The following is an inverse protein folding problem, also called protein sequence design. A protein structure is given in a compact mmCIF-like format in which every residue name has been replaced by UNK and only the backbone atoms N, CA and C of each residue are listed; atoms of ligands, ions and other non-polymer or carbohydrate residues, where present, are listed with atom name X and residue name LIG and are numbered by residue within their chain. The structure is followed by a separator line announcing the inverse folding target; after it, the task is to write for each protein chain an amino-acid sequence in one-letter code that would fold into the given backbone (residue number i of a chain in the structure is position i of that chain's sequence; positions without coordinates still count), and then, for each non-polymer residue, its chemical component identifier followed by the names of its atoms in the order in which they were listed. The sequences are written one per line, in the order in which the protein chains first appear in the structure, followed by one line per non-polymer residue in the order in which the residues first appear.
data_IF_938979502724
#
_entry.id   IF_938979502724
#
_cell.length_a   1.000
_cell.length_b   1.000
_cell.length_c   1.000
_cell.angle_alpha   90.00
_cell.angle_beta   90.00
_cell.angle_gamma   90.00
#
_symmetry.space_group_name_H-M   'P 1'
#
loop_
_entity.id
_entity.type
_entity.pdbx_description
1 polymer ?
#
# COMPACT_ATOMS: atom_id res chain seq x y z
N UNK A 1 -51.67 18.67 -57.28
CA UNK A 1 -51.38 19.39 -56.67
C UNK A 1 -50.37 19.07 -55.14
N UNK A 2 -49.33 19.54 -55.28
CA UNK A 2 -47.88 19.29 -54.49
C UNK A 2 -48.42 19.11 -53.13
N UNK A 3 -48.01 18.59 -52.11
CA UNK A 3 -47.20 18.86 -50.76
C UNK A 3 -46.36 17.73 -50.12
N UNK A 4 -45.37 19.05 -50.24
CA UNK A 4 -44.16 18.39 -50.04
C UNK A 4 -43.81 18.51 -48.63
N UNK A 5 -43.24 17.48 -48.06
CA UNK A 5 -43.06 17.54 -46.36
C UNK A 5 -41.65 17.66 -45.99
N UNK A 6 -41.37 18.64 -45.17
CA UNK A 6 -40.39 19.44 -44.58
C UNK A 6 -39.69 18.12 -43.70
N UNK A 7 -38.75 18.25 -44.21
CA UNK A 7 -37.49 17.39 -43.06
C UNK A 7 -36.70 18.05 -42.99
N UNK A 8 -37.26 18.93 -40.85
CA UNK A 8 -36.34 19.40 -40.29
C UNK A 8 -35.43 18.59 -39.62
N UNK A 9 -34.20 18.13 -40.02
CA UNK A 9 -33.51 17.59 -39.52
C UNK A 9 -32.78 18.92 -38.43
N UNK A 10 -32.76 18.51 -37.18
CA UNK A 10 -32.48 19.11 -36.05
C UNK A 10 -30.42 18.89 -35.71
N UNK A 11 -29.67 19.83 -36.10
CA UNK A 11 -28.40 19.79 -36.16
C UNK A 11 -28.65 20.84 -34.45
N UNK A 12 -28.32 20.12 -33.57
CA UNK A 12 -27.85 20.18 -31.95
C UNK A 12 -27.09 19.55 -31.36
N UNK A 13 -26.09 19.21 -31.44
CA UNK A 13 -25.05 18.46 -30.91
C UNK A 13 -23.54 18.96 -30.83
N UNK A 14 -23.33 19.78 -31.70
CA UNK A 14 -21.75 20.46 -31.62
C UNK A 14 -21.08 21.11 -30.88
N UNK A 15 -21.96 21.59 -29.81
CA UNK A 15 -21.39 22.39 -28.64
C UNK A 15 -20.94 21.69 -27.92
N UNK A 16 -21.47 20.26 -27.42
CA UNK A 16 -21.41 19.43 -26.04
C UNK A 16 -19.38 18.94 -26.04
N UNK A 17 -19.52 18.60 -27.52
CA UNK A 17 -18.25 18.02 -27.59
C UNK A 17 -17.16 18.65 -27.48
N UNK A 18 -17.40 20.29 -28.44
CA UNK A 18 -15.91 21.08 -28.13
C UNK A 18 -16.13 21.06 -26.62
N UNK A 19 -17.21 21.70 -26.14
CA UNK A 19 -16.54 21.83 -24.31
C UNK A 19 -15.61 20.50 -23.99
N UNK A 20 -16.13 19.23 -23.88
CA UNK A 20 -15.30 18.13 -23.55
C UNK A 20 -14.25 18.06 -24.61
N UNK A 21 -13.78 18.68 -25.40
CA UNK A 21 -12.39 18.60 -25.95
C UNK A 21 -11.45 19.38 -25.22
N UNK A 22 -12.32 20.65 -25.01
CA UNK A 22 -11.28 21.16 -24.30
C UNK A 22 -11.25 21.07 -22.66
N UNK A 23 -11.94 20.16 -22.19
CA UNK A 23 -11.82 19.82 -21.04
C UNK A 23 -10.36 18.87 -20.33
N UNK A 24 -10.95 17.70 -21.72
CA UNK A 24 -9.90 16.50 -22.07
C UNK A 24 -8.50 17.26 -22.27
N UNK A 25 -8.16 18.06 -23.17
CA UNK A 25 -6.77 18.81 -23.85
C UNK A 25 -6.64 19.26 -22.30
N UNK A 26 -7.54 20.22 -21.13
CA UNK A 26 -7.00 20.54 -19.99
C UNK A 26 -6.17 19.37 -18.86
N UNK A 27 -7.25 18.46 -19.30
CA UNK A 27 -6.67 17.22 -18.16
C UNK A 27 -5.78 16.18 -18.57
N UNK A 28 -5.02 16.69 -19.84
CA UNK A 28 -4.41 15.54 -20.71
C UNK A 28 -3.06 14.65 -19.60
N UNK A 29 -2.79 15.59 -18.85
CA UNK A 29 -1.30 14.97 -18.06
C UNK A 29 -1.84 14.42 -16.70
N UNK A 30 -3.12 14.71 -16.37
CA UNK A 30 -3.46 13.47 -15.55
C UNK A 30 -4.17 12.21 -16.35
N UNK A 31 -4.77 12.44 -17.45
CA UNK A 31 -5.08 11.26 -18.31
C UNK A 31 -3.71 10.03 -18.21
N UNK A 32 -2.70 10.95 -18.94
CA UNK A 32 -1.70 10.25 -19.47
C UNK A 32 -0.92 9.57 -17.84
N UNK A 33 -0.61 10.33 -16.79
CA UNK A 33 -0.59 9.85 -15.76
C UNK A 33 -0.98 8.20 -15.47
N UNK A 34 -2.36 8.46 -15.33
CA UNK A 34 -3.39 7.29 -15.08
C UNK A 34 -2.98 5.88 -15.59
N UNK A 35 -2.28 6.55 -17.34
CA UNK A 35 -2.84 5.36 -17.94
C UNK A 35 -1.23 5.24 -18.20
N UNK A 36 -0.34 5.69 -18.11
CA UNK A 36 1.24 5.49 -18.49
C UNK A 36 2.23 5.21 -17.48
N UNK A 37 1.75 6.52 -16.37
CA UNK A 37 3.02 6.99 -15.20
C UNK A 37 2.73 6.78 -13.80
N UNK A 38 1.45 6.07 -13.85
CA UNK A 38 0.71 5.82 -12.32
C UNK A 38 2.14 4.78 -11.51
N UNK A 39 2.00 5.54 -10.21
CA UNK A 39 3.68 5.21 -9.11
C UNK A 39 3.41 4.45 -8.13
N UNK A 40 1.82 4.80 -7.74
CA UNK A 40 1.24 3.88 -6.55
C UNK A 40 1.63 4.92 -5.50
N UNK A 41 2.43 6.17 -5.72
CA UNK A 41 3.09 6.84 -4.52
C UNK A 41 1.91 7.75 -3.33
N UNK A 42 0.68 7.41 -3.64
CA UNK A 42 -0.60 7.47 -3.10
C UNK A 42 -0.90 6.20 -2.26
N UNK A 43 -0.45 5.31 -2.30
CA UNK A 43 -1.02 4.04 -1.57
C UNK A 43 0.07 3.18 -1.43
N UNK A 44 1.69 3.60 -1.29
CA UNK A 44 2.62 2.96 -0.77
C UNK A 44 2.96 3.12 0.78
N UNK A 45 3.53 2.14 0.96
CA UNK A 45 3.88 2.30 2.74
C UNK A 45 4.94 3.45 2.75
N UNK A 46 6.09 3.31 1.90
CA UNK A 46 6.96 4.68 2.29
C UNK A 46 5.97 6.07 2.69
N UNK A 47 4.66 6.60 2.07
CA UNK A 47 3.73 7.48 2.45
C UNK A 47 3.84 7.95 3.96
N UNK A 48 3.72 7.36 4.74
CA UNK A 48 3.59 6.55 5.73
C UNK A 48 4.80 6.47 6.80
N UNK A 49 5.37 6.45 6.45
CA UNK A 49 7.17 7.06 6.74
C UNK A 49 6.99 5.63 8.07
N UNK A 50 6.61 4.65 8.10
CA UNK A 50 6.62 3.88 9.24
C UNK A 50 8.33 3.33 9.57
N UNK A 51 8.86 3.61 10.83
CA UNK A 51 10.24 3.66 11.14
C UNK A 51 10.31 2.02 11.53
N UNK A 52 10.68 1.51 11.03
CA UNK A 52 11.12 -0.13 11.19
C UNK A 52 11.73 -0.04 13.02
N UNK A 53 11.29 -1.01 14.08
CA UNK A 53 11.72 -0.86 15.31
C UNK A 53 13.62 -1.49 15.13
N UNK A 54 14.69 -0.90 15.84
CA UNK A 54 15.52 -1.59 15.95
C UNK A 54 15.51 -2.57 16.96
N UNK A 55 15.38 -3.93 16.31
CA UNK A 55 15.42 -5.28 17.22
C UNK A 55 16.85 -5.94 17.57
N UNK A 56 17.45 -5.59 18.56
CA UNK A 56 19.10 -6.25 18.84
C UNK A 56 18.90 -7.65 18.06
N UNK A 57 19.93 -8.09 18.13
CA UNK A 57 20.50 -9.18 17.64
C UNK A 57 20.84 -10.52 18.75
N UNK A 58 21.02 -9.49 20.06
CA UNK A 58 21.75 -10.05 21.59
C UNK A 58 20.70 -9.54 22.73
N UNK A 59 19.65 -10.12 23.35
CA UNK A 59 18.94 -10.32 24.35
C UNK A 59 19.32 -9.76 25.39
N UNK A 60 20.67 -9.62 25.77
CA UNK A 60 20.96 -9.06 27.01
C UNK A 60 20.63 -7.35 27.42
N UNK A 61 20.09 -6.62 26.64
CA UNK A 61 19.12 -5.49 26.43
C UNK A 61 18.17 -5.61 25.28
N UNK A 62 17.54 -6.59 24.89
CA UNK A 62 16.56 -6.52 23.72
C UNK A 62 15.59 -6.96 24.74
N UNK A 63 14.28 -6.49 24.29
CA UNK A 63 12.75 -7.03 25.15
C UNK A 63 12.58 -5.99 25.73
N UNK A 64 13.39 -4.81 26.48
CA UNK A 64 12.62 -3.61 27.26
C UNK A 64 11.81 -3.05 26.57
N UNK A 65 10.54 -2.12 27.45
CA UNK A 65 9.33 -1.48 26.76
C UNK A 65 10.03 -0.53 26.06
N UNK A 66 10.93 -0.08 25.46
CA UNK A 66 11.45 0.85 24.43
C UNK A 66 11.11 -0.03 23.15
N UNK A 67 11.29 -1.21 22.65
CA UNK A 67 11.22 -2.13 21.98
C UNK A 67 9.80 -2.30 21.61
N UNK A 68 8.94 -2.87 22.74
CA UNK A 68 7.72 -3.40 22.84
C UNK A 68 7.17 -1.90 22.72
N UNK A 69 7.41 -0.56 22.63
CA UNK A 69 6.66 0.27 21.93
C UNK A 69 6.97 0.85 20.84
N UNK A 70 8.29 0.36 20.25
CA UNK A 70 9.19 0.79 19.06
C UNK A 70 7.99 -0.11 17.95
N UNK A 71 7.93 -1.19 18.21
CA UNK A 71 7.08 -2.59 18.04
C UNK A 71 5.54 -1.93 17.55
N UNK A 72 5.29 -1.78 18.69
CA UNK A 72 3.04 -1.11 18.49
C UNK A 72 3.49 0.08 17.65
N UNK A 73 4.26 1.06 17.55
CA UNK A 73 4.39 2.12 16.61
C UNK A 73 4.38 1.95 15.53
N UNK A 74 5.02 0.54 14.87
CA UNK A 74 5.04 0.17 13.99
C UNK A 74 4.04 -0.58 12.88
N UNK A 75 3.39 -1.59 14.23
CA UNK A 75 1.96 -1.91 13.64
C UNK A 75 0.57 -0.63 13.69
N UNK A 76 0.75 0.53 14.38
CA UNK A 76 -0.38 1.13 14.14
C UNK A 76 0.24 1.68 12.99
N UNK A 77 1.38 2.18 12.63
CA UNK A 77 1.40 2.77 11.49
C UNK A 77 1.58 1.73 9.95
N UNK A 78 1.78 0.29 10.59
CA UNK A 78 1.17 -0.47 9.49
C UNK A 78 0.11 -0.45 8.60
N UNK A 79 -0.57 -0.51 10.08
CA UNK A 79 -2.47 -0.71 10.20
C UNK A 79 -2.71 0.24 9.52
N UNK A 80 -2.29 1.74 9.21
CA UNK A 80 -3.19 3.16 8.61
C UNK A 80 -2.52 2.90 7.31
N UNK A 81 -1.37 2.44 6.84
CA UNK A 81 -1.16 2.13 5.75
C UNK A 81 -2.20 0.97 4.86
N UNK A 82 -2.37 -0.30 5.85
CA UNK A 82 -3.08 -0.93 5.15
C UNK A 82 -5.13 -0.66 5.14
N UNK A 83 -5.45 0.37 5.76
CA UNK A 83 -6.43 1.07 5.67
C UNK A 83 -6.62 1.90 5.05
N UNK A 84 -5.32 2.95 4.73
CA UNK A 84 -5.49 3.41 3.12
C UNK A 84 -5.38 2.47 1.65
N UNK A 85 -4.43 1.59 1.85
CA UNK A 85 -4.56 0.83 0.45
C UNK A 85 -5.73 0.01 0.28
N UNK A 86 -6.57 -0.43 1.27
CA UNK A 86 -8.17 -1.20 1.78
C UNK A 86 -9.00 -0.13 0.70
N UNK A 87 -9.01 0.99 1.88
CA UNK A 87 -9.97 2.42 1.29
C UNK A 87 -9.49 3.14 -0.76
N UNK A 88 -8.51 2.67 -1.16
CA UNK A 88 -8.46 2.84 -2.49
C UNK A 88 -8.55 1.67 -3.62
N UNK A 89 -9.31 0.74 -2.70
CA UNK A 89 -10.02 -0.26 -3.73
C UNK A 89 -11.10 -0.09 -3.72
N UNK A 90 -11.92 -0.91 -4.99
CA UNK A 90 -10.88 -1.29 -6.18
C UNK A 90 -10.24 -0.41 -6.79
N UNK A 91 -9.17 -1.10 -7.23
CA UNK A 91 -8.55 -0.65 -8.31
C UNK A 91 -8.89 0.88 -9.50
N UNK A 92 -8.65 1.31 -9.61
CA UNK A 92 -9.49 2.50 -10.43
C UNK A 92 -10.43 3.41 -9.64
N UNK A 93 -10.60 3.30 -8.67
CA UNK A 93 -11.19 3.75 -7.33
C UNK A 93 -10.87 5.26 -7.26
N UNK A 94 -9.56 5.49 -7.33
CA UNK A 94 -8.16 6.49 -6.92
C UNK A 94 -8.42 7.78 -8.25
N UNK A 95 -8.68 7.04 -9.28
CA UNK A 95 -8.35 7.95 -10.53
C UNK A 95 -10.32 9.17 -10.36
N UNK A 96 -9.78 10.40 -10.04
CA UNK A 96 -10.67 11.61 -9.64
C UNK A 96 -11.87 11.73 -11.03
N UNK A 97 -13.28 11.56 -10.79
CA UNK A 97 -14.59 11.40 -11.50
C UNK A 97 -14.22 12.20 -12.67
N UNK A 98 -14.12 13.56 -12.01
CA UNK A 98 -13.98 14.27 -13.25
C UNK A 98 -12.85 14.03 -14.73
N UNK A 99 -11.65 13.02 -14.38
CA UNK A 99 -10.59 12.85 -14.74
C UNK A 99 -11.10 11.71 -15.87
N UNK A 100 -12.00 10.42 -14.85
CA UNK A 100 -12.23 9.14 -15.43
C UNK A 100 -13.65 9.74 -16.75
N UNK A 101 -14.56 10.39 -16.32
CA UNK A 101 -15.25 10.73 -17.22
C UNK A 101 -14.73 11.40 -18.50
N UNK A 102 -14.04 12.22 -18.44
CA UNK A 102 -12.77 12.51 -19.84
C UNK A 102 -11.84 11.20 -20.45
N UNK A 103 -12.17 9.89 -19.90
CA UNK A 103 -11.17 9.27 -20.93
C UNK A 103 -11.92 7.81 -21.30
N UNK A 104 -11.55 7.62 -22.48
CA UNK A 104 -11.98 6.70 -23.42
C UNK A 104 -11.98 5.47 -22.78
N UNK A 105 -12.76 4.14 -23.36
CA UNK A 105 -12.76 3.08 -22.61
C UNK A 105 -11.84 2.54 -22.51
N UNK A 106 -10.57 2.68 -23.95
CA UNK A 106 -9.55 2.02 -23.60
C UNK A 106 -8.43 2.55 -22.87
N UNK A 107 -8.38 3.89 -22.74
CA UNK A 107 -7.80 4.33 -21.25
C UNK A 107 -7.65 3.96 -20.30
N UNK A 108 -9.46 4.00 -19.61
CA UNK A 108 -10.10 3.60 -18.45
C UNK A 108 -9.41 1.71 -18.15
N UNK A 109 -9.30 0.77 -19.98
CA UNK A 109 -8.88 -0.23 -19.42
C UNK A 109 -7.40 -0.25 -19.13
N UNK A 110 -6.63 0.50 -19.97
CA UNK A 110 -5.22 0.59 -19.67
C UNK A 110 -5.05 1.28 -18.56
N UNK A 111 -5.43 2.26 -17.85
CA UNK A 111 -5.13 2.69 -16.32
C UNK A 111 -5.65 1.89 -15.51
N UNK A 112 -6.57 0.58 -15.87
CA UNK A 112 -6.67 -0.55 -14.30
C UNK A 112 -5.90 -1.65 -14.49
N UNK A 113 -5.28 -1.28 -15.96
CA UNK A 113 -4.33 -2.66 -15.85
C UNK A 113 -2.85 -2.01 -15.28
N UNK A 114 -2.22 -0.84 -15.63
CA UNK A 114 -1.31 -0.69 -15.21
C UNK A 114 -1.25 -0.35 -13.70
N UNK A 115 -2.65 0.44 -12.83
CA UNK A 115 -2.91 0.35 -11.51
C UNK A 115 -3.00 -0.84 -10.74
N UNK A 116 -3.50 -1.80 -11.96
CA UNK A 116 -3.06 -3.56 -10.96
C UNK A 116 -2.34 -4.25 -10.86
N UNK A 117 -1.40 -3.95 -11.59
CA UNK A 117 -0.08 -3.90 -11.32
C UNK A 117 1.07 -3.34 -10.41
N UNK A 118 0.13 -2.23 -10.12
CA UNK A 118 1.45 -1.11 -9.54
C UNK A 118 0.63 -1.25 -7.61
N UNK A 119 -1.06 -1.90 -7.78
CA UNK A 119 -1.09 -2.50 -6.35
C UNK A 119 -0.36 -3.68 -6.10
N UNK A 120 -0.48 -4.54 -6.78
CA UNK A 120 0.26 -5.82 -7.00
C UNK A 120 2.26 -5.85 -6.12
N UNK A 121 2.33 -4.90 -6.88
CA UNK A 121 4.01 -4.19 -6.46
C UNK A 121 3.99 -3.95 -4.91
N UNK A 122 2.99 -2.69 -5.09
CA UNK A 122 2.92 -2.17 -3.61
C UNK A 122 2.58 -3.01 -2.64
N UNK A 123 1.59 -4.04 -2.66
CA UNK A 123 1.48 -4.89 -1.49
C UNK A 123 2.56 -6.12 -1.03
N UNK A 124 3.12 -6.00 -2.13
CA UNK A 124 4.21 -7.16 -2.28
C UNK A 124 5.12 -6.60 -1.57
N UNK A 125 5.94 -5.37 -1.96
CA UNK A 125 6.69 -4.15 -1.39
C UNK A 125 6.66 -4.15 0.41
N UNK A 126 5.32 -3.90 0.78
CA UNK A 126 4.50 -3.59 1.99
C UNK A 126 4.91 -5.10 2.53
N UNK A 127 4.53 -5.85 2.12
CA UNK A 127 5.05 -7.61 2.66
C UNK A 127 6.14 -7.89 3.15
N UNK A 128 6.87 -7.42 2.01
CA UNK A 128 8.90 -7.68 2.64
C UNK A 128 8.54 -7.03 3.55
N UNK A 129 8.82 -5.81 3.79
CA UNK A 129 8.85 -4.98 5.32
C UNK A 129 8.59 -5.10 6.58
N UNK A 130 7.14 -6.19 6.47
CA UNK A 130 6.13 -6.71 7.25
C UNK A 130 7.42 -8.14 7.42
N UNK A 131 7.04 -9.11 7.05
CA UNK A 131 7.85 -9.91 6.99
C UNK A 131 9.30 -9.88 7.40
N UNK A 132 9.59 -9.17 7.24
CA UNK A 132 11.63 -8.64 7.90
C UNK A 132 11.36 -8.75 9.41
N UNK A 133 10.46 -7.39 9.58
CA UNK A 133 10.14 -7.13 11.10
C UNK A 133 9.53 -8.30 11.64
N UNK A 134 8.80 -9.33 11.17
CA UNK A 134 8.07 -10.35 11.99
C UNK A 134 9.43 -11.30 12.05
N UNK A 135 10.60 -11.33 11.27
CA UNK A 135 11.70 -12.50 11.09
C UNK A 135 12.22 -11.91 12.51
N UNK A 136 12.81 -10.41 12.32
CA UNK A 136 13.54 -10.05 13.29
C UNK A 136 13.06 -10.02 14.77
N UNK A 137 11.82 -10.06 14.98
CA UNK A 137 10.98 -10.30 16.16
C UNK A 137 11.31 -11.51 16.34
N UNK A 138 10.63 -12.36 16.09
CA UNK A 138 10.81 -14.06 16.12
C UNK A 138 12.31 -14.26 16.50
N UNK A 139 12.86 -14.12 15.99
CA UNK A 139 14.06 -14.67 15.89
C UNK A 139 14.94 -14.13 17.62
N UNK A 140 14.11 -12.91 17.86
CA UNK A 140 14.48 -12.60 19.30
C UNK A 140 14.17 -13.36 20.55
N UNK A 141 12.84 -13.61 20.08
CA UNK A 141 11.68 -14.33 21.07
C UNK A 141 12.39 -15.91 21.73
N UNK A 142 12.97 -16.39 20.18
CA UNK A 142 13.42 -17.55 20.56
C UNK A 142 14.85 -17.66 21.19
N UNK A 143 15.49 -16.70 21.18
CA UNK A 143 17.08 -16.54 21.56
C UNK A 143 16.82 -16.19 23.25
N UNK A 144 15.51 -15.56 23.61
CA UNK A 144 15.09 -15.11 24.75
C UNK A 144 14.77 -16.26 25.78
N UNK A 145 14.00 -17.25 25.36
CA UNK A 145 13.55 -18.61 25.47
C UNK A 145 14.80 -19.92 25.43
N UNK A 146 15.51 -19.20 24.47
CA UNK A 146 16.65 -20.29 24.73
C UNK A 146 17.64 -20.30 26.30
N UNK A 147 17.64 -18.98 26.10
CA UNK A 147 18.52 -18.32 27.60
C UNK A 147 17.87 -18.49 28.65
N UNK A 148 15.94 -18.99 28.92
CA UNK A 148 15.64 -19.05 29.86
C UNK A 148 15.35 -20.37 30.35
N UNK A 149 15.43 -21.50 29.28
CA UNK A 149 16.48 -23.27 29.32
C UNK A 149 17.22 -23.39 29.95
N UNK A 150 18.35 -22.95 29.54
CA UNK A 150 19.66 -23.07 29.39
C UNK A 150 20.17 -22.05 31.20
N UNK A 151 19.08 -21.44 32.00
CA UNK A 151 19.07 -20.30 33.04
C UNK A 151 18.59 -21.55 33.98
N UNK A 152 17.81 -22.26 33.62
CA UNK A 152 16.51 -23.32 34.12
C UNK A 152 17.47 -24.63 34.93
N UNK A 153 18.48 -24.93 33.76
CA UNK A 153 19.28 -26.01 33.71
C UNK A 153 20.25 -26.37 34.49
N UNK A 154 20.96 -24.75 34.52
CA UNK A 154 22.32 -24.04 35.83
C UNK A 154 21.39 -24.87 37.04
N UNK A 155 20.56 -23.75 37.43
CA UNK A 155 19.29 -23.79 38.36
C UNK A 155 19.21 -25.12 39.18
N UNK A 156 18.95 -26.50 38.48
CA UNK A 156 18.43 -27.91 38.78
C UNK A 156 19.65 -28.53 38.62
N UNK A 157 21.36 -28.25 38.59
CA UNK A 157 22.58 -29.01 38.94
C UNK A 157 22.54 -28.99 40.45
N UNK A 158 22.73 -30.31 40.53
CA UNK A 158 23.13 -30.45 42.04
C UNK A 158 24.33 -30.10 42.57
N UNK A 159 24.56 -29.66 43.80
CA UNK A 159 25.49 -29.12 44.53
C UNK A 159 26.64 -30.10 44.50
N UNK A 160 26.92 -30.83 43.96
CA UNK A 160 28.08 -32.05 44.19
C UNK A 160 29.69 -31.30 43.46
N UNK A 161 29.88 -30.93 43.52
CA UNK A 161 31.37 -29.97 43.19
C UNK A 161 31.81 -29.11 44.21
N UNK A 162 32.05 -29.79 45.89
CA UNK A 162 32.48 -28.80 46.53
C UNK A 162 33.11 -30.07 47.92
N UNK A 163 33.31 -31.38 47.88
CA UNK A 163 34.15 -31.99 48.81
C UNK A 163 35.16 -32.31 48.53
N UNK A 164 36.56 -32.02 48.38
CA UNK A 164 37.79 -32.24 48.27
C UNK A 164 38.55 -32.44 49.79
#
# INVERSE_FOLDING_TARGET
MRAAWVLALTVLSSSAFAGDQARRQARQAEIEYYTSRYDGADIALARFNCKPPNIPMRPATAGGPALTQALAAWHDCYDQFLANYNAALPVGKSIPADVADLMTDDELGAAQTLMSQVFVQVADEAKRQADAVTLAQSALEGRQGDLALSARDLSHQPETAGKR
#
